data_IF_359916934370
#
_entry.id   IF_359916934370
#
_cell.length_a   1.000
_cell.length_b   1.000
_cell.length_c   1.000
_cell.angle_alpha   90.00
_cell.angle_beta   90.00
_cell.angle_gamma   90.00
#
_symmetry.space_group_name_H-M   'P 1'
#
loop_
_entity.id
_entity.type
_entity.pdbx_description
1 polymer ?
#
# COMPACT_ATOMS: atom_id res chain seq x y z
N UNK A 1 20.40 -29.46 -17.06
CA UNK A 1 19.69 -30.39 -17.17
C UNK A 1 18.30 -29.46 -17.13
N UNK A 2 17.17 -29.65 -18.03
CA UNK A 2 16.02 -29.01 -17.94
C UNK A 2 15.46 -29.88 -16.78
N UNK A 3 14.83 -28.91 -15.59
CA UNK A 3 13.86 -29.86 -14.53
C UNK A 3 12.73 -29.93 -15.04
N UNK A 4 12.53 -31.66 -15.28
CA UNK A 4 11.31 -31.81 -15.79
C UNK A 4 10.07 -31.31 -14.53
N UNK A 5 8.98 -30.51 -15.76
CA UNK A 5 7.59 -30.11 -14.98
C UNK A 5 6.78 -31.14 -14.43
N UNK A 6 6.62 -31.18 -13.29
CA UNK A 6 6.56 -31.93 -12.56
C UNK A 6 4.44 -31.48 -12.41
N UNK A 7 3.60 -32.45 -12.48
CA UNK A 7 2.16 -31.46 -12.01
C UNK A 7 2.09 -30.98 -10.90
N UNK A 8 1.49 -29.95 -10.49
CA UNK A 8 1.58 -29.42 -8.56
C UNK A 8 -0.20 -29.03 -8.87
N UNK A 9 -0.43 -30.07 -7.99
CA UNK A 9 -2.19 -29.04 -7.49
C UNK A 9 -1.74 -28.40 -6.22
N UNK A 10 -2.74 -26.91 -6.36
CA UNK A 10 -2.78 -26.20 -5.57
C UNK A 10 -4.66 -25.93 -4.95
N UNK A 11 -4.91 -26.50 -3.68
CA UNK A 11 -6.05 -26.43 -2.99
C UNK A 11 -6.28 -25.52 -2.45
N UNK A 12 -7.64 -25.10 -2.41
CA UNK A 12 -8.13 -23.56 -1.28
C UNK A 12 -7.97 -22.68 -2.26
N UNK A 13 -8.03 -22.53 -3.46
CA UNK A 13 -8.36 -21.35 -3.89
C UNK A 13 -9.62 -20.56 -4.07
N UNK A 14 -9.77 -19.20 -3.56
CA UNK A 14 -11.02 -18.74 -3.81
C UNK A 14 -11.21 -18.64 -4.81
N UNK A 15 -12.68 -19.09 -5.94
CA UNK A 15 -13.12 -19.30 -6.65
C UNK A 15 -12.68 -17.75 -7.74
N UNK A 16 -13.19 -16.68 -6.86
CA UNK A 16 -13.57 -15.66 -7.89
C UNK A 16 -11.56 -14.86 -7.78
N UNK A 17 -10.94 -15.17 -6.92
CA UNK A 17 -9.48 -14.61 -7.01
C UNK A 17 -8.96 -15.40 -8.23
N UNK A 18 -9.23 -16.44 -7.98
CA UNK A 18 -8.58 -17.19 -9.02
C UNK A 18 -9.24 -17.09 -10.57
N UNK A 19 -10.56 -16.14 -10.90
CA UNK A 19 -11.20 -15.93 -12.31
C UNK A 19 -10.29 -14.44 -12.17
N UNK A 20 -10.46 -13.90 -10.75
CA UNK A 20 -9.60 -12.23 -11.81
C UNK A 20 -8.10 -12.68 -12.09
N UNK A 21 -7.22 -13.57 -11.18
CA UNK A 21 -5.59 -14.03 -11.51
C UNK A 21 -5.63 -14.36 -13.22
N UNK A 22 -6.38 -15.25 -13.35
CA UNK A 22 -6.60 -16.38 -14.40
C UNK A 22 -6.52 -15.05 -16.04
N UNK A 23 -7.80 -13.69 -15.21
CA UNK A 23 -7.70 -13.14 -16.30
C UNK A 23 -6.72 -11.79 -16.84
N UNK A 24 -6.17 -11.52 -15.99
CA UNK A 24 -5.07 -10.77 -15.99
C UNK A 24 -3.50 -11.40 -16.46
N UNK A 25 -3.30 -12.86 -15.82
CA UNK A 25 -2.68 -13.96 -16.69
C UNK A 25 -3.12 -13.58 -18.59
N UNK A 26 -3.98 -13.62 -18.38
CA UNK A 26 -4.41 -13.62 -20.27
C UNK A 26 -4.55 -12.07 -21.14
N UNK A 27 -4.37 -10.94 -20.21
CA UNK A 27 -4.65 -9.94 -20.46
C UNK A 27 -2.87 -9.50 -20.78
N UNK A 28 -1.95 -10.05 -19.77
CA UNK A 28 -0.64 -9.95 -20.00
C UNK A 28 -0.13 -11.08 -20.70
N UNK A 29 -0.39 -11.48 -21.86
CA UNK A 29 -0.27 -12.54 -22.76
C UNK A 29 0.98 -13.92 -22.00
N UNK A 30 0.31 -14.10 -20.66
CA UNK A 30 1.07 -15.11 -19.98
C UNK A 30 0.18 -16.55 -19.43
N UNK A 31 0.80 -17.55 -19.38
CA UNK A 31 -0.08 -18.82 -18.85
C UNK A 31 0.23 -18.45 -16.93
N UNK A 32 -1.42 -18.70 -16.65
CA UNK A 32 -1.91 -18.92 -15.53
C UNK A 32 -0.39 -19.12 -14.22
N UNK A 33 0.47 -20.27 -14.41
CA UNK A 33 1.97 -20.94 -14.18
C UNK A 33 2.82 -19.65 -14.09
N UNK A 34 3.03 -19.24 -15.23
CA UNK A 34 3.98 -18.01 -15.56
C UNK A 34 3.72 -16.94 -14.14
N UNK A 35 2.37 -16.17 -14.34
CA UNK A 35 2.40 -15.12 -13.49
C UNK A 35 2.58 -15.94 -11.96
N UNK A 36 1.90 -16.67 -11.87
CA UNK A 36 1.93 -17.43 -10.30
C UNK A 36 3.18 -18.00 -9.92
N UNK A 37 4.58 -18.25 -10.79
CA UNK A 37 5.81 -18.09 -10.36
C UNK A 37 6.13 -17.01 -10.09
N UNK A 38 6.05 -16.24 -10.47
CA UNK A 38 6.58 -14.46 -10.46
C UNK A 38 6.32 -13.94 -9.44
N UNK A 39 4.92 -14.07 -8.87
CA UNK A 39 4.49 -14.01 -7.57
C UNK A 39 4.33 -14.43 -7.04
N UNK A 40 4.84 -15.89 -6.69
CA UNK A 40 5.67 -16.87 -5.52
C UNK A 40 7.06 -16.08 -5.33
N UNK A 41 7.69 -16.22 -6.59
CA UNK A 41 9.38 -15.74 -5.98
C UNK A 41 8.87 -14.42 -5.60
N UNK A 42 8.47 -13.98 -5.93
CA UNK A 42 8.05 -11.79 -5.64
C UNK A 42 7.84 -12.46 -3.70
N UNK A 43 6.77 -12.91 -3.68
CA UNK A 43 6.32 -13.31 -2.48
C UNK A 43 7.64 -13.94 -1.47
N UNK A 44 7.91 -15.10 -1.78
CA UNK A 44 8.85 -15.89 -1.34
C UNK A 44 9.78 -14.78 -0.90
N UNK A 45 10.64 -14.05 -1.87
CA UNK A 45 11.72 -12.87 -1.55
C UNK A 45 11.10 -12.00 -0.43
N UNK A 46 10.34 -11.74 -0.58
CA UNK A 46 9.60 -10.75 0.73
C UNK A 46 9.89 -11.78 2.01
N UNK A 47 9.69 -12.76 1.87
CA UNK A 47 9.48 -13.57 3.52
C UNK A 47 10.73 -14.00 3.89
N UNK A 48 11.88 -14.48 2.86
CA UNK A 48 13.38 -14.79 3.35
C UNK A 48 14.04 -13.49 3.19
N UNK A 49 13.80 -12.40 3.53
CA UNK A 49 14.62 -11.16 4.09
C UNK A 49 14.80 -11.02 5.13
N UNK A 50 16.04 -10.56 5.79
CA UNK A 50 16.50 -10.69 7.17
C UNK A 50 15.65 -9.56 7.65
N UNK A 51 16.01 -9.49 9.21
CA UNK A 51 15.13 -8.83 9.70
C UNK A 51 15.06 -6.92 9.89
N UNK A 52 16.13 -6.24 9.04
CA UNK A 52 15.74 -4.82 9.16
C UNK A 52 15.13 -4.79 7.99
N UNK A 53 14.37 -5.37 7.13
CA UNK A 53 13.43 -5.23 6.07
C UNK A 53 11.94 -5.45 6.11
N UNK A 54 11.74 -6.12 7.38
CA UNK A 54 10.24 -5.58 8.00
C UNK A 54 10.08 -3.70 7.53
N UNK A 55 11.18 -2.81 7.44
CA UNK A 55 10.96 -1.46 7.34
C UNK A 55 10.97 -1.25 5.73
N UNK A 56 10.65 -1.87 4.68
CA UNK A 56 10.16 -2.16 3.28
C UNK A 56 8.73 -2.65 3.33
N UNK A 57 8.53 -3.48 4.08
CA UNK A 57 7.16 -3.90 3.89
C UNK A 57 5.98 -2.48 4.71
N UNK A 58 5.36 -1.87 4.02
CA UNK A 58 4.41 -0.94 4.13
C UNK A 58 3.72 -1.53 5.98
N UNK A 59 3.83 -0.28 6.24
CA UNK A 59 2.69 -0.63 7.53
C UNK A 59 1.56 -0.06 7.57
N UNK A 60 0.67 -1.34 7.39
CA UNK A 60 -1.26 -1.01 7.07
C UNK A 60 -1.78 0.32 8.42
N UNK A 61 -2.13 1.01 9.19
CA UNK A 61 -2.69 2.13 9.88
C UNK A 61 -3.72 2.12 9.66
N UNK A 62 -4.77 1.86 10.54
CA UNK A 62 -6.22 2.12 9.90
C UNK A 62 -7.41 1.63 11.05
N UNK A 63 -8.39 1.44 10.99
CA UNK A 63 -9.57 1.03 11.98
C UNK A 63 -10.29 1.74 12.64
N UNK A 64 -9.52 3.17 12.80
CA UNK A 64 -10.26 4.29 13.42
C UNK A 64 -10.94 5.48 12.82
N UNK A 65 -11.96 5.96 13.36
CA UNK A 65 -12.59 7.15 13.37
C UNK A 65 -11.44 8.28 12.45
N UNK A 66 -10.63 8.93 13.65
CA UNK A 66 -10.20 9.99 13.45
C UNK A 66 -8.56 9.61 14.04
N UNK A 67 -7.67 10.04 12.57
CA UNK A 67 -6.17 9.99 13.37
C UNK A 67 -5.18 11.19 12.60
N UNK A 68 -4.57 12.14 14.14
CA UNK A 68 -3.45 13.03 13.77
C UNK A 68 -2.51 12.05 13.80
N UNK A 69 -1.62 12.45 12.63
CA UNK A 69 -0.16 12.18 12.31
C UNK A 69 0.81 13.68 12.39
N UNK A 70 1.59 13.62 13.25
CA UNK A 70 3.17 14.45 13.21
C UNK A 70 4.21 13.68 12.43
N UNK A 71 5.11 14.43 12.09
CA UNK A 71 6.43 14.21 11.50
C UNK A 71 7.16 13.18 11.73
N UNK A 72 7.35 13.60 13.61
CA UNK A 72 8.04 12.77 14.53
C UNK A 72 7.63 10.51 14.25
N UNK A 73 5.99 11.13 14.31
CA UNK A 73 5.37 9.62 14.17
C UNK A 73 5.86 8.52 12.83
N UNK A 74 5.38 9.29 11.60
CA UNK A 74 6.43 9.06 10.71
C UNK A 74 7.47 8.91 10.32
N UNK A 75 8.62 9.38 11.40
CA UNK A 75 10.25 9.52 11.31
C UNK A 75 10.45 7.68 12.20
N UNK A 76 9.64 7.80 13.21
CA UNK A 76 9.86 7.37 14.48
C UNK A 76 9.23 5.44 13.59
N UNK A 77 8.68 5.43 12.90
CA UNK A 77 8.03 4.46 12.20
C UNK A 77 9.03 3.48 11.50
N UNK A 78 9.54 4.74 11.09
CA UNK A 78 11.16 4.32 9.76
C UNK A 78 10.33 3.20 8.63
N UNK A 79 9.58 2.92 8.43
CA UNK A 79 9.31 2.48 7.08
C UNK A 79 8.08 2.80 6.24
N UNK A 80 7.31 2.87 5.19
CA UNK A 80 6.58 3.34 4.28
C UNK A 80 5.10 2.30 4.93
N UNK A 81 3.83 3.29 4.49
CA UNK A 81 3.43 3.45 5.52
C UNK A 81 1.10 3.91 4.21
N UNK A 82 0.75 3.09 5.00
CA UNK A 82 -0.20 3.19 4.17
C UNK A 82 -1.43 3.08 5.05
N UNK A 83 -2.23 3.90 5.11
CA UNK A 83 -3.44 4.44 5.79
C UNK A 83 -5.06 4.08 5.18
N UNK A 84 -5.42 3.36 5.67
CA UNK A 84 -6.52 2.49 5.76
C UNK A 84 -8.11 2.93 6.04
N UNK A 85 -8.98 3.14 5.89
CA UNK A 85 -10.54 3.24 6.22
C UNK A 85 -10.34 3.92 8.08
N UNK A 86 -9.72 5.25 7.77
CA UNK A 86 -10.18 6.44 8.91
C UNK A 86 -11.05 7.71 8.04
N UNK A 87 -11.96 8.24 8.98
CA UNK A 87 -13.16 8.85 8.57
C UNK A 87 -12.53 10.49 8.46
N UNK A 88 -11.40 10.61 9.34
CA UNK A 88 -10.73 11.80 9.33
C UNK A 88 -9.40 11.60 9.33
N UNK A 89 -8.47 12.00 8.54
CA UNK A 89 -6.98 11.95 8.62
C UNK A 89 -6.56 13.54 8.45
N UNK A 90 -5.81 13.73 9.94
CA UNK A 90 -4.62 14.70 10.07
C UNK A 90 -3.67 14.88 9.74
N UNK A 91 -2.82 15.28 8.67
CA UNK A 91 -1.54 14.89 8.43
C UNK A 91 -0.60 16.42 8.87
N UNK A 92 0.44 16.33 9.88
CA UNK A 92 1.00 17.36 10.38
C UNK A 92 2.40 17.31 9.90
N UNK A 93 3.09 17.09 8.57
CA UNK A 93 3.81 16.22 7.97
C UNK A 93 4.57 16.91 7.07
N UNK A 94 6.11 17.02 6.76
CA UNK A 94 6.92 18.07 6.15
C UNK A 94 6.82 17.01 4.39
N UNK A 95 7.09 17.59 3.71
CA UNK A 95 7.29 17.24 2.05
C UNK A 95 8.07 15.76 2.43
N UNK A 96 9.36 15.86 3.01
CA UNK A 96 9.91 14.57 3.42
C UNK A 96 9.58 13.38 4.08
N UNK A 97 8.38 13.27 5.09
CA UNK A 97 7.63 12.43 5.69
C UNK A 97 6.21 12.32 4.49
N UNK A 98 6.10 13.10 3.73
CA UNK A 98 4.85 12.30 2.11
C UNK A 98 5.12 11.39 1.41
N UNK A 99 6.70 11.81 1.17
CA UNK A 99 7.50 10.31 0.61
C UNK A 99 7.25 8.86 1.09
N UNK A 100 7.27 8.99 2.23
CA UNK A 100 7.06 7.49 3.05
C UNK A 100 5.59 7.42 3.32
N UNK A 101 4.83 7.63 2.79
CA UNK A 101 3.23 7.27 2.72
C UNK A 101 3.22 7.34 0.85
N UNK A 102 2.85 6.20 1.29
CA UNK A 102 2.52 5.29 -0.41
C UNK A 102 0.63 5.83 -0.99
N UNK A 103 0.30 4.91 0.55
CA UNK A 103 -1.23 5.19 -0.22
C UNK A 103 -1.94 5.95 1.18
N UNK A 104 -3.14 6.36 0.80
CA UNK A 104 -4.49 7.26 1.50
C UNK A 104 -5.69 6.26 1.29
N UNK A 105 -5.97 5.17 1.61
CA UNK A 105 -7.23 4.34 1.06
C UNK A 105 -8.65 4.11 1.75
N UNK A 106 -9.74 4.58 1.40
CA UNK A 106 -11.24 5.02 2.51
C UNK A 106 -10.83 5.85 3.53
N UNK A 107 -10.49 7.54 2.81
CA UNK A 107 -10.59 8.51 4.21
C UNK A 107 -11.61 9.22 3.82
N UNK A 108 -12.61 9.95 4.28
CA UNK A 108 -13.42 10.46 3.94
C UNK A 108 -13.03 11.98 3.64
N UNK A 109 -12.17 12.70 4.76
CA UNK A 109 -11.14 13.84 4.97
C UNK A 109 -9.81 13.45 5.03
N UNK A 110 -9.19 14.28 4.13
CA UNK A 110 -7.87 14.68 4.45
C UNK A 110 -7.82 16.51 4.51
N UNK A 111 -7.05 16.24 5.92
CA UNK A 111 -6.54 17.44 6.08
C UNK A 111 -5.06 17.36 6.39
N UNK A 112 -4.63 18.60 5.29
CA UNK A 112 -2.96 18.35 5.11
C UNK A 112 -2.43 19.69 5.02
N UNK A 113 -1.09 20.17 5.21
CA UNK A 113 -0.39 21.64 5.64
C UNK A 113 -0.26 22.50 4.14
N UNK A 114 -0.40 23.05 3.93
CA UNK A 114 -0.60 24.26 3.21
C UNK A 114 0.57 24.12 2.08
N UNK A 115 1.84 23.72 2.88
CA UNK A 115 2.83 23.88 1.85
C UNK A 115 2.93 22.40 1.02
N UNK A 116 2.44 21.68 1.44
CA UNK A 116 2.48 20.19 0.74
C UNK A 116 1.65 20.22 -0.51
N UNK A 117 2.30 19.69 -2.04
CA UNK A 117 1.61 19.59 -3.16
C UNK A 117 0.15 19.00 -3.38
N UNK A 118 -0.73 19.82 -3.77
CA UNK A 118 -1.74 18.88 -3.48
C UNK A 118 -2.42 17.87 -4.65
N UNK A 119 -1.21 17.68 -5.91
CA UNK A 119 -1.21 16.76 -6.69
C UNK A 119 -0.26 15.31 -6.11
N UNK A 120 0.80 15.13 -5.96
CA UNK A 120 1.07 14.89 -5.27
C UNK A 120 0.83 14.10 -3.73
N UNK A 121 -0.09 14.58 -2.71
CA UNK A 121 -1.06 14.07 -2.22
C UNK A 121 -2.31 13.05 -2.75
N UNK A 122 -2.85 14.07 -3.76
CA UNK A 122 -3.98 13.15 -4.54
C UNK A 122 -3.51 12.15 -5.42
N UNK A 123 -2.22 12.03 -6.03
CA UNK A 123 -1.92 10.60 -6.48
C UNK A 123 -1.61 9.67 -5.43
N UNK A 124 -1.79 9.39 -4.52
CA UNK A 124 -2.13 8.46 -3.63
C UNK A 124 -2.93 8.11 -2.52
N UNK A 125 -4.19 9.20 -3.03
CA UNK A 125 -5.15 9.02 -2.41
C UNK A 125 -6.01 8.43 -3.21
N UNK A 126 -7.26 7.23 -2.86
CA UNK A 126 -7.87 6.45 -3.05
C UNK A 126 -9.30 6.81 -2.44
N UNK A 127 -10.26 6.59 -2.73
CA UNK A 127 -11.69 7.00 -2.14
C UNK A 127 -11.51 8.63 -1.31
N UNK A 128 -10.60 9.72 -1.31
CA UNK A 128 -10.76 10.63 -0.53
C UNK A 128 -11.98 11.46 -1.14
N UNK A 129 -12.68 12.21 -0.55
CA UNK A 129 -13.72 12.97 -0.62
C UNK A 129 -14.05 14.23 -0.35
N UNK A 130 -12.54 14.66 0.89
CA UNK A 130 -12.86 16.11 1.05
C UNK A 130 -11.08 16.33 1.30
N UNK A 131 -10.41 17.46 0.69
CA UNK A 131 -9.62 17.57 1.07
C UNK A 131 -9.25 19.10 2.00
N UNK A 132 -8.53 19.37 3.09
CA UNK A 132 -8.73 20.71 3.29
C UNK A 132 -7.69 21.03 3.99
N UNK A 133 -6.82 22.00 4.16
CA UNK A 133 -5.53 22.66 4.96
C UNK A 133 -5.76 23.13 6.21
N UNK A 134 -5.01 22.49 7.07
CA UNK A 134 -4.41 23.15 8.48
C UNK A 134 -4.81 24.56 8.75
N UNK A 135 -5.55 24.86 9.06
CA UNK A 135 -6.06 26.29 9.73
C UNK A 135 -4.36 26.98 10.24
N UNK A 136 -4.12 28.38 9.80
CA UNK A 136 -3.00 29.05 10.74
C UNK A 136 -3.83 29.35 12.17
N UNK A 137 -3.35 28.76 13.04
CA UNK A 137 -3.64 29.12 14.25
C UNK A 137 -2.84 30.62 14.56
N UNK A 138 -3.40 31.31 14.30
CA UNK A 138 -2.78 32.95 14.84
C UNK A 138 -2.87 33.35 15.99
#
# INVERSE_FOLDING_TARGET
MSEEKRDVTIRGLESEVYRSFSSLAKEMGKTVGELMNEAMKIYMRILHLPGELSKRIPASIGGIEELAVEDKDVKELGRPIIFKNIKKLTLRISRESLSNIIAIDGCEELVIPKDLPKLEVLSKCSGVKRISFLEDTS
#
